data_IF_759717412796
#
_entry.id   IF_759717412796
#
_cell.length_a   1.000
_cell.length_b   1.000
_cell.length_c   1.000
_cell.angle_alpha   90.00
_cell.angle_beta   90.00
_cell.angle_gamma   90.00
#
_symmetry.space_group_name_H-M   'P 1'
#
loop_
_entity.id
_entity.type
_entity.pdbx_description
1 polymer ?
#
# COMPACT_ATOMS: atom_id res chain seq x y z
N UNK A 1 4.49 16.17 -17.29
CA UNK A 1 3.86 17.26 -16.52
C UNK A 1 2.33 17.10 -15.60
N UNK A 2 2.71 16.48 -14.57
CA UNK A 2 1.78 16.09 -13.62
C UNK A 2 0.99 17.51 -13.16
N UNK A 3 0.24 17.91 -13.52
CA UNK A 3 -1.21 19.24 -13.19
C UNK A 3 -2.06 18.85 -12.04
N UNK A 4 -2.06 19.30 -11.00
CA UNK A 4 -2.46 18.96 -9.91
C UNK A 4 -3.46 20.24 -9.42
N UNK A 5 -4.59 20.34 -9.32
CA UNK A 5 -5.47 21.33 -8.63
C UNK A 5 -5.76 21.20 -6.88
N UNK A 6 -5.21 22.31 -6.79
CA UNK A 6 -5.25 22.97 -5.59
C UNK A 6 -6.41 23.70 -4.99
N UNK A 7 -6.95 23.76 -4.32
CA UNK A 7 -7.81 24.85 -3.66
C UNK A 7 -6.75 26.12 -3.41
N UNK A 8 -7.26 27.31 -3.67
CA UNK A 8 -5.95 29.02 -3.90
C UNK A 8 -5.92 29.24 -2.26
N UNK A 9 -6.24 28.96 -1.83
CA UNK A 9 -5.95 28.81 -0.34
C UNK A 9 -4.32 28.39 -0.38
N UNK A 10 -4.17 27.10 -0.68
CA UNK A 10 -2.99 25.85 0.03
C UNK A 10 -2.02 26.54 -1.12
N UNK A 11 -2.37 27.02 -2.52
CA UNK A 11 -1.61 27.58 -3.50
C UNK A 11 -0.94 28.73 -3.37
N UNK A 12 -1.85 29.52 -2.22
CA UNK A 12 -0.73 30.89 -1.88
C UNK A 12 0.06 30.78 -0.61
N UNK A 13 -0.30 29.45 0.27
CA UNK A 13 0.39 29.17 1.11
C UNK A 13 1.52 28.80 0.85
N UNK A 14 1.68 27.55 -0.05
CA UNK A 14 2.53 26.63 -0.93
C UNK A 14 3.38 27.40 -1.17
N UNK A 15 3.01 28.62 -2.25
CA UNK A 15 4.27 29.64 -3.07
C UNK A 15 4.64 30.47 -2.26
N UNK A 16 3.99 30.57 -1.10
CA UNK A 16 5.00 31.53 0.00
C UNK A 16 5.58 31.06 1.08
N UNK A 17 5.61 29.29 1.19
CA UNK A 17 6.56 28.55 1.49
C UNK A 17 7.88 28.20 1.05
N UNK A 18 7.34 28.06 -0.75
CA UNK A 18 8.47 28.08 -1.75
C UNK A 18 9.30 29.11 -1.88
N UNK A 19 8.83 30.20 -2.02
CA UNK A 19 9.98 31.69 -1.69
C UNK A 19 10.15 32.05 -0.68
N UNK A 20 10.19 31.82 0.65
CA UNK A 20 11.24 31.77 1.73
C UNK A 20 12.35 30.36 2.17
N UNK A 21 11.89 29.50 1.25
CA UNK A 21 13.07 27.93 1.41
C UNK A 21 13.97 28.19 0.09
N UNK A 22 13.56 28.63 -1.02
CA UNK A 22 13.92 29.04 -2.18
C UNK A 22 13.85 27.83 -2.31
N UNK A 23 12.97 27.08 -2.64
CA UNK A 23 12.19 25.18 -3.24
C UNK A 23 11.99 25.74 -4.64
N UNK A 24 11.35 24.86 -5.55
CA UNK A 24 10.75 24.57 -6.79
C UNK A 24 9.37 24.33 -6.12
N UNK A 25 8.27 24.54 -6.61
CA UNK A 25 6.90 24.42 -6.51
C UNK A 25 6.76 22.91 -6.31
N UNK A 26 7.33 22.31 -7.63
CA UNK A 26 7.17 21.07 -7.66
C UNK A 26 8.19 19.34 -6.73
N UNK A 27 9.13 20.36 -6.22
CA UNK A 27 10.15 19.69 -5.28
C UNK A 27 9.32 19.35 -3.96
N UNK A 28 8.84 20.27 -3.44
CA UNK A 28 8.22 20.47 -2.26
C UNK A 28 6.91 19.67 -2.43
N UNK A 29 5.94 19.44 -3.38
CA UNK A 29 4.52 18.33 -3.94
C UNK A 29 5.48 16.99 -4.32
N UNK A 30 6.34 16.61 -4.13
CA UNK A 30 6.90 15.25 -4.53
C UNK A 30 7.19 14.50 -3.02
N UNK A 31 7.84 15.58 -2.24
CA UNK A 31 8.31 15.39 -1.03
C UNK A 31 6.88 15.16 -0.39
N UNK A 32 5.98 15.87 -0.70
CA UNK A 32 4.90 15.78 0.58
C UNK A 32 3.66 14.95 -0.05
N UNK A 33 4.17 13.87 -1.36
CA UNK A 33 3.45 13.11 -2.09
C UNK A 33 4.25 11.73 -2.01
N UNK A 34 5.52 11.61 -1.57
CA UNK A 34 6.56 10.71 -1.09
C UNK A 34 6.18 10.08 0.43
N UNK A 35 5.95 11.48 1.00
CA UNK A 35 5.48 10.78 2.66
C UNK A 35 3.83 10.29 2.65
N UNK A 36 3.16 10.79 2.13
CA UNK A 36 1.40 10.34 2.05
C UNK A 36 1.69 8.99 0.99
N UNK A 37 2.34 8.49 0.25
CA UNK A 37 2.28 7.30 -0.53
C UNK A 37 3.55 6.43 0.87
N UNK A 38 4.24 6.65 1.51
CA UNK A 38 4.30 5.85 3.02
C UNK A 38 3.31 5.90 3.73
N UNK A 39 2.93 6.93 3.84
CA UNK A 39 1.53 6.64 4.75
C UNK A 39 0.14 5.77 4.11
N UNK A 40 0.05 6.25 2.97
CA UNK A 40 -0.89 4.90 2.43
C UNK A 40 -0.83 3.49 2.76
N UNK A 41 0.48 3.25 1.95
CA UNK A 41 1.41 1.89 2.17
C UNK A 41 1.00 1.16 3.13
N UNK A 42 1.26 1.95 4.60
CA UNK A 42 1.15 1.92 5.67
C UNK A 42 -0.31 1.41 6.70
N UNK A 43 -1.42 2.22 5.75
CA UNK A 43 -2.45 1.99 5.84
C UNK A 43 -3.17 1.14 5.60
N UNK A 44 -2.60 0.91 4.30
CA UNK A 44 -3.14 -0.43 3.05
C UNK A 44 -3.13 -1.55 3.55
N UNK A 45 -2.21 -1.86 4.82
CA UNK A 45 -2.35 -2.97 5.58
C UNK A 45 -3.27 -3.00 6.30
N UNK A 46 -4.20 -2.35 6.20
CA UNK A 46 -5.38 -2.53 7.47
C UNK A 46 -6.41 -2.87 6.18
N UNK A 47 -6.09 -3.17 4.99
CA UNK A 47 -6.86 -4.40 4.23
C UNK A 47 -6.29 -5.42 4.19
N UNK A 48 -5.55 -5.91 5.40
CA UNK A 48 -5.04 -7.40 5.50
C UNK A 48 -6.27 -7.97 5.34
N UNK A 49 -6.47 -9.14 4.87
CA UNK A 49 -7.50 -10.39 4.46
C UNK A 49 -7.52 -10.76 6.29
N UNK A 50 -9.05 -11.37 6.08
CA UNK A 50 -9.75 -11.87 7.59
C UNK A 50 -8.84 -12.76 7.84
N UNK A 51 -8.77 -12.28 9.51
CA UNK A 51 -7.85 -13.50 10.82
C UNK A 51 -8.20 -14.52 9.75
N UNK A 52 -6.72 -15.17 9.94
CA UNK A 52 -6.89 -16.60 9.65
C UNK A 52 -7.97 -17.47 10.89
N UNK A 53 -8.76 -18.03 10.50
CA UNK A 53 -9.17 -19.01 11.45
C UNK A 53 -8.19 -19.76 12.06
N UNK A 54 -8.26 -20.05 13.24
CA UNK A 54 -6.89 -20.58 13.90
C UNK A 54 -7.35 -21.51 14.86
N UNK A 55 -8.78 -21.50 14.85
CA UNK A 55 -9.93 -22.23 15.92
C UNK A 55 -9.51 -23.89 15.95
N UNK A 56 -8.85 -24.70 15.17
CA UNK A 56 -8.19 -25.82 14.49
C UNK A 56 -7.07 -26.25 15.22
N UNK A 57 -6.33 -24.95 15.85
CA UNK A 57 -5.58 -25.14 16.72
C UNK A 57 -5.23 -25.02 18.15
N UNK A 58 -4.46 -25.98 18.74
CA UNK A 58 -4.16 -25.35 19.81
C UNK A 58 -4.10 -23.87 20.43
N UNK A 59 -3.85 -22.94 21.61
CA UNK A 59 -3.49 -22.00 21.70
C UNK A 59 -1.92 -21.74 21.61
N UNK A 60 -1.19 -22.68 22.50
CA UNK A 60 -0.05 -22.67 22.45
C UNK A 60 0.74 -24.13 21.10
N UNK A 61 0.16 -23.95 20.12
CA UNK A 61 0.64 -24.49 18.81
C UNK A 61 1.77 -23.31 18.00
N UNK A 62 3.21 -24.16 17.91
CA UNK A 62 4.05 -23.47 17.77
C UNK A 62 3.49 -23.27 15.73
N UNK A 63 3.15 -23.64 15.16
CA UNK A 63 2.14 -23.67 13.96
C UNK A 63 1.64 -22.37 13.68
N UNK A 64 1.02 -21.60 15.08
CA UNK A 64 -0.17 -20.26 14.67
C UNK A 64 1.02 -19.17 14.27
N UNK A 65 2.04 -19.51 14.56
CA UNK A 65 2.63 -18.19 14.39
C UNK A 65 3.50 -18.27 12.66
N UNK A 66 3.11 -19.47 12.04
CA UNK A 66 3.36 -19.53 10.35
C UNK A 66 2.40 -19.38 9.93
N UNK A 67 1.27 -18.93 10.35
CA UNK A 67 -0.28 -19.32 9.45
C UNK A 67 0.13 -17.62 9.11
N UNK A 68 -0.59 -17.11 8.16
CA UNK A 68 -0.54 -15.76 7.68
C UNK A 68 1.30 -15.07 7.32
N UNK A 69 2.07 -15.62 7.35
CA UNK A 69 3.65 -15.04 7.37
C UNK A 69 3.14 -14.47 5.79
N UNK A 70 2.78 -15.19 4.92
CA UNK A 70 3.10 -15.11 3.55
C UNK A 70 1.51 -13.56 3.16
N UNK A 71 1.58 -12.80 4.38
CA UNK A 71 0.67 -11.65 4.22
C UNK A 71 1.24 -10.28 3.11
N UNK A 72 1.88 -10.62 2.26
CA UNK A 72 2.64 -10.27 1.30
C UNK A 72 2.59 -11.01 0.17
N UNK A 73 2.34 -12.33 0.21
CA UNK A 73 2.84 -13.37 -1.11
C UNK A 73 1.36 -13.18 -2.14
N UNK A 74 1.24 -14.13 -2.89
CA UNK A 74 -0.28 -14.30 -3.54
C UNK A 74 -0.67 -15.24 -3.42
N UNK A 75 -2.18 -14.60 -3.13
CA UNK A 75 -3.18 -15.71 -3.10
C UNK A 75 -3.06 -16.98 -2.79
N UNK A 76 -3.58 -17.98 -2.46
CA UNK A 76 -3.91 -19.05 -3.06
C UNK A 76 -4.48 -19.48 -4.47
N UNK A 77 -5.12 -19.14 -5.05
CA UNK A 77 -6.03 -18.95 -6.08
C UNK A 77 -4.58 -18.33 -7.69
N UNK A 78 -4.06 -17.51 -7.06
CA UNK A 78 -2.71 -16.61 -7.64
C UNK A 78 -1.49 -18.24 -7.87
N UNK A 79 -0.95 -18.72 -6.90
CA UNK A 79 -0.25 -19.40 -6.50
C UNK A 79 -0.44 -20.69 -7.67
N UNK A 80 -1.70 -21.00 -8.16
CA UNK A 80 -2.48 -22.05 -8.46
C UNK A 80 -2.59 -22.35 -10.02
N UNK A 81 -2.55 -20.22 -10.15
CA UNK A 81 -2.33 -19.84 -11.33
C UNK A 81 -0.50 -20.17 -12.55
N UNK A 82 0.22 -19.47 -10.69
CA UNK A 82 1.65 -19.44 -11.39
C UNK A 82 1.74 -20.95 -11.67
N UNK A 83 1.78 -21.97 -11.22
CA UNK A 83 1.96 -23.36 -10.86
C UNK A 83 1.50 -24.05 -11.73
N UNK A 84 0.00 -24.16 -12.23
CA UNK A 84 -0.63 -24.50 -13.57
C UNK A 84 -0.58 -24.19 -14.30
N UNK A 85 -0.41 -23.05 -14.62
CA UNK A 85 -0.64 -22.44 -15.79
C UNK A 85 -1.73 -21.59 -16.45
N UNK A 86 -2.10 -20.74 -17.04
CA UNK A 86 -3.20 -20.14 -17.20
C UNK A 86 -4.19 -20.53 -17.82
N UNK A 87 -3.86 -22.64 -18.01
CA UNK A 87 -4.77 -22.99 -19.64
C UNK A 87 -5.54 -24.14 -19.05
N UNK A 88 -6.36 -23.77 -18.25
CA UNK A 88 -7.27 -25.36 -17.88
C UNK A 88 -8.67 -24.72 -17.67
N UNK A 89 -8.81 -23.76 -17.86
CA UNK A 89 -10.44 -23.87 -17.66
C UNK A 89 -11.08 -22.00 -18.25
N UNK A 90 -10.56 -21.77 -19.83
CA UNK A 90 -10.80 -20.90 -19.98
C UNK A 90 -12.23 -21.48 -21.49
N UNK A 91 -13.11 -21.53 -21.61
CA UNK A 91 -13.71 -22.06 -22.72
C UNK A 91 -13.16 -21.37 -23.90
#
# INVERSE_FOLDING_TARGET
MLSVRLPETVERELTQYCAARKLSKSHVVQEALAEYLVAAKTASGHNAAPEPDLSFLAPDDPIRQFIGIARDGPNTDEWMAITRGEDWNKP
#
